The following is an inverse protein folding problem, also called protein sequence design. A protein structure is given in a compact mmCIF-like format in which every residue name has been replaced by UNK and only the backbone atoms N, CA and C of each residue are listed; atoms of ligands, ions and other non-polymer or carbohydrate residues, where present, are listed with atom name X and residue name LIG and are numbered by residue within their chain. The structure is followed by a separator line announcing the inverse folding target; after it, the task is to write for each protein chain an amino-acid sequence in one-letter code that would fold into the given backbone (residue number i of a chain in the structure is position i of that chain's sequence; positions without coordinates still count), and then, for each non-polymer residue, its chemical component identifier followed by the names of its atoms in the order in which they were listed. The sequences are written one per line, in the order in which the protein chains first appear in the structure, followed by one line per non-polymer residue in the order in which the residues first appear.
data_IF_608146203489
#
_entry.id   IF_608146203489
#
_cell.length_a   1.000
_cell.length_b   1.000
_cell.length_c   1.000
_cell.angle_alpha   90.00
_cell.angle_beta   90.00
_cell.angle_gamma   90.00
#
_symmetry.space_group_name_H-M   'P 1'
#
loop_
_entity.id
_entity.type
_entity.pdbx_description
1 polymer ?
#
# COMPACT_ATOMS: atom_id res chain seq x y z
N UNK A 1 -21.66 -14.61 27.09
CA UNK A 1 -20.22 -13.34 27.96
C UNK A 1 -19.18 -14.26 28.10
N UNK A 2 -18.16 -14.38 27.15
CA UNK A 2 -16.86 -14.84 27.42
C UNK A 2 -16.09 -13.46 28.43
N UNK A 3 -16.22 -13.72 29.25
CA UNK A 3 -14.88 -13.04 29.97
C UNK A 3 -13.41 -13.42 29.32
N UNK A 4 -12.93 -12.35 29.23
CA UNK A 4 -11.30 -13.23 28.25
C UNK A 4 -10.34 -12.47 29.44
N UNK A 5 -9.70 -13.43 29.95
CA UNK A 5 -8.58 -12.51 31.18
C UNK A 5 -7.30 -11.99 30.43
N UNK A 6 -6.59 -10.78 31.26
CA UNK A 6 -5.65 -10.57 30.41
C UNK A 6 -4.66 -11.48 30.48
N UNK A 7 -4.32 -12.24 29.48
CA UNK A 7 -2.93 -13.12 29.83
C UNK A 7 -2.18 -12.72 28.86
N UNK A 8 -0.96 -12.45 29.48
CA UNK A 8 0.47 -11.62 28.33
C UNK A 8 0.80 -12.58 27.41
N UNK A 9 0.62 -13.94 27.67
CA UNK A 9 1.45 -14.96 26.44
C UNK A 9 0.20 -15.12 25.30
N UNK A 10 -0.89 -14.74 25.97
CA UNK A 10 -1.83 -14.52 24.74
C UNK A 10 -1.84 -13.79 23.87
N UNK A 11 -1.79 -12.63 24.61
CA UNK A 11 -1.15 -11.44 24.10
C UNK A 11 0.01 -11.04 22.97
N UNK A 12 0.91 -12.25 23.50
CA UNK A 12 2.33 -12.28 22.52
C UNK A 12 1.81 -13.17 21.40
N UNK A 13 1.45 -14.28 22.14
CA UNK A 13 1.19 -15.17 20.69
C UNK A 13 0.14 -14.18 19.45
N UNK A 14 -0.81 -13.81 20.05
CA UNK A 14 -1.95 -13.23 19.24
C UNK A 14 -0.94 -11.84 18.70
N UNK A 15 0.47 -11.65 18.80
CA UNK A 15 0.55 -10.43 18.45
C UNK A 15 2.10 -10.82 17.87
N UNK A 16 2.41 -12.39 17.69
CA UNK A 16 3.04 -13.21 16.56
C UNK A 16 1.88 -14.02 15.44
N UNK A 17 0.73 -13.67 15.78
CA UNK A 17 0.03 -14.65 14.70
C UNK A 17 -1.11 -13.25 14.70
N UNK A 18 -0.48 -12.19 13.75
CA UNK A 18 -1.23 -11.39 12.93
C UNK A 18 -0.90 -12.05 11.16
N UNK A 19 -2.28 -12.34 11.08
CA UNK A 19 -2.59 -12.60 9.81
C UNK A 19 -1.86 -12.22 8.49
N UNK A 20 -1.77 -12.40 7.78
CA UNK A 20 -0.69 -11.79 6.14
C UNK A 20 -1.65 -10.94 5.77
N UNK A 21 -3.35 -11.56 5.88
CA UNK A 21 -4.50 -10.40 5.24
C UNK A 21 -4.64 -9.21 6.04
N UNK A 22 -4.20 -9.10 7.45
CA UNK A 22 -4.49 -8.26 8.37
C UNK A 22 -2.81 -7.45 8.33
N UNK A 23 -2.03 -7.54 7.91
CA UNK A 23 -1.00 -6.83 7.45
C UNK A 23 -1.12 -6.18 5.94
N UNK A 24 -1.48 -6.82 5.13
CA UNK A 24 -2.08 -6.22 3.95
C UNK A 24 -3.01 -5.37 3.99
N UNK A 25 -4.01 -5.41 5.21
CA UNK A 25 -5.56 -4.48 5.36
C UNK A 25 -4.49 -3.37 6.06
N UNK A 26 -3.63 -3.52 6.97
CA UNK A 26 -2.96 -2.37 7.85
C UNK A 26 -2.20 -1.34 6.22
N UNK A 27 -1.98 -1.44 5.45
CA UNK A 27 -1.28 -0.91 4.20
C UNK A 27 -2.40 0.12 3.73
N UNK A 28 -2.49 1.36 3.50
CA UNK A 28 -3.28 2.04 3.04
C UNK A 28 -3.75 1.98 1.26
N UNK A 29 -4.45 1.69 0.81
CA UNK A 29 -5.09 1.21 -0.43
C UNK A 29 -4.79 2.76 -1.50
N UNK A 30 -4.85 3.85 -1.20
CA UNK A 30 -4.68 5.17 -1.85
C UNK A 30 -3.87 5.89 -1.16
N UNK A 31 -2.79 6.75 -1.38
CA UNK A 31 -2.38 7.61 -0.62
C UNK A 31 -2.02 8.08 -2.19
N UNK A 32 -2.49 9.56 -2.25
CA UNK A 32 -2.32 10.27 -3.26
C UNK A 32 -2.03 11.90 -2.95
N UNK A 33 -1.32 12.52 -3.32
CA UNK A 33 -1.41 13.94 -3.37
C UNK A 33 -2.11 15.00 -3.94
N UNK A 34 -2.71 16.38 -4.04
CA UNK A 34 -3.62 17.44 -4.64
C UNK A 34 -2.92 17.75 -6.08
N UNK A 35 -3.55 17.96 -7.38
CA UNK A 35 -2.34 18.83 -7.99
C UNK A 35 -2.54 17.56 -9.24
N UNK A 36 -1.58 17.88 -9.99
CA UNK A 36 -0.87 17.08 -11.25
C UNK A 36 0.33 16.26 -11.14
N UNK A 37 0.75 14.59 -11.03
CA UNK A 37 1.33 14.13 -10.24
C UNK A 37 1.90 13.15 -11.15
N UNK A 38 2.58 11.97 -10.96
CA UNK A 38 3.25 10.59 -11.37
C UNK A 38 2.54 9.63 -10.36
N UNK A 39 2.11 8.53 -10.80
CA UNK A 39 1.52 8.33 -9.65
C UNK A 39 1.95 6.48 -10.63
N UNK A 40 2.00 5.17 -9.47
CA UNK A 40 2.29 3.92 -9.61
C UNK A 40 1.13 3.18 -8.84
N UNK A 41 1.07 1.83 -9.78
CA UNK A 41 0.16 0.92 -9.19
C UNK A 41 0.63 -0.32 -8.76
N UNK A 42 0.89 -0.49 -7.54
CA UNK A 42 1.49 -1.56 -7.06
C UNK A 42 0.82 -2.86 -6.38
N UNK A 43 1.43 -3.72 -6.89
CA UNK A 43 1.29 -5.56 -6.20
C UNK A 43 1.77 -5.63 -4.86
N UNK A 44 0.85 -5.23 -3.74
CA UNK A 44 1.55 -6.14 -2.64
C UNK A 44 1.12 -7.14 -2.23
N UNK A 45 2.24 -8.39 -1.93
CA UNK A 45 1.91 -9.56 -1.58
C UNK A 45 2.57 -10.41 -0.62
N UNK A 46 2.13 -11.12 -0.03
CA UNK A 46 2.56 -12.24 0.81
C UNK A 46 3.83 -13.19 0.15
N UNK A 47 5.13 -12.80 0.41
CA UNK A 47 6.20 -14.07 -0.53
C UNK A 47 5.81 -14.54 -0.60
N UNK A 48 5.11 -15.62 0.55
CA UNK A 48 5.38 -17.19 0.77
C UNK A 48 3.55 -17.91 0.04
N UNK A 49 2.79 -16.49 -0.78
CA UNK A 49 2.22 -16.63 -1.12
C UNK A 49 1.87 -15.82 -2.40
N UNK A 50 2.34 -15.30 -2.86
CA UNK A 50 1.79 -14.17 -4.41
C UNK A 50 0.66 -14.26 -5.03
N UNK A 51 0.17 -15.28 -5.61
CA UNK A 51 -0.10 -15.86 -5.97
C UNK A 51 -2.05 -15.26 -5.70
N UNK A 52 -1.86 -15.86 -4.69
CA UNK A 52 -3.44 -15.97 -3.82
C UNK A 52 -3.50 -14.96 -2.63
N UNK A 53 -2.85 -14.55 -1.75
CA UNK A 53 -2.98 -13.35 -1.32
C UNK A 53 -1.89 -11.99 -1.36
N UNK A 54 -2.73 -11.14 -2.25
CA UNK A 54 -2.61 -10.01 -2.23
C UNK A 54 -3.19 -8.69 -2.59
N UNK A 55 -2.90 -7.44 -2.74
CA UNK A 55 -3.43 -6.36 -3.00
C UNK A 55 -2.90 -5.53 -3.36
N UNK A 56 -3.88 -4.45 -4.93
CA UNK A 56 -3.17 -3.35 -5.35
C UNK A 56 -3.39 -1.97 -4.50
N UNK A 57 -2.07 -1.37 -4.59
CA UNK A 57 -2.21 -0.01 -3.84
C UNK A 57 -1.81 0.89 -5.01
N UNK A 58 -2.17 2.24 -5.12
CA UNK A 58 -2.42 2.87 -5.54
C UNK A 58 -1.04 4.39 -4.67
N UNK A 59 0.27 4.72 -5.42
CA UNK A 59 0.56 5.68 -4.63
C UNK A 59 1.10 7.14 -5.85
N UNK A 60 1.21 8.12 -5.49
CA UNK A 60 1.05 9.14 -6.00
C UNK A 60 1.63 10.71 -5.44
N UNK A 61 3.03 11.02 -6.17
CA UNK A 61 3.26 12.34 -4.83
C UNK A 61 3.93 13.69 -5.58
N UNK A 62 3.45 15.05 -5.36
CA UNK A 62 3.64 15.67 -6.29
C UNK A 62 4.82 16.21 -6.81
N UNK A 63 5.91 16.27 -5.67
CA UNK A 63 7.48 16.04 -5.68
C UNK A 63 7.83 15.19 -6.32
N UNK A 64 7.73 14.10 -6.54
CA UNK A 64 8.41 13.21 -7.20
C UNK A 64 8.63 13.21 -8.85
N UNK A 65 9.74 13.40 -9.15
CA UNK A 65 10.22 13.65 -10.63
C UNK A 65 9.87 12.43 -11.34
N UNK A 66 10.45 11.11 -10.82
CA UNK A 66 9.98 9.83 -11.84
C UNK A 66 9.55 9.16 -11.22
N UNK A 67 8.41 8.01 -11.57
CA UNK A 67 7.71 6.43 -10.85
C UNK A 67 9.02 6.10 -10.07
N UNK A 68 10.38 5.95 -10.41
CA UNK A 68 11.19 5.30 -9.31
C UNK A 68 11.13 5.90 -8.19
N UNK A 69 11.05 7.40 -7.40
CA UNK A 69 11.06 7.94 -6.64
C UNK A 69 10.23 7.53 -5.71
N UNK A 70 8.72 7.40 -6.46
CA UNK A 70 7.70 7.14 -5.68
C UNK A 70 7.57 5.40 -5.30
N UNK A 71 8.00 4.53 -6.16
CA UNK A 71 8.71 3.43 -5.78
C UNK A 71 9.78 3.11 -4.44
N UNK A 72 11.12 3.92 -4.63
CA UNK A 72 11.96 4.11 -3.62
C UNK A 72 11.25 4.35 -2.35
N UNK A 73 10.19 5.27 -2.28
CA UNK A 73 9.80 5.74 -1.11
C UNK A 73 8.81 4.67 -0.38
N UNK A 74 8.24 4.23 -0.91
CA UNK A 74 6.87 3.73 -0.51
C UNK A 74 7.47 1.62 -0.50
N UNK A 75 8.39 1.32 -1.15
CA UNK A 75 8.82 0.04 -0.79
C UNK A 75 9.24 -0.28 1.08
N UNK A 76 10.03 0.78 1.49
CA UNK A 76 10.60 0.45 2.63
C UNK A 76 9.58 -0.19 3.83
N UNK A 77 8.15 0.95 3.57
CA UNK A 77 6.98 0.61 4.67
C UNK A 77 6.26 -0.54 4.24
N UNK A 78 6.53 -1.36 3.31
CA UNK A 78 5.65 -2.72 3.23
C UNK A 78 6.55 -4.19 3.36
N UNK A 79 7.99 -3.46 3.49
CA UNK A 79 8.82 -4.43 3.47
C UNK A 79 9.31 -4.50 5.15
N UNK A 80 8.94 -3.34 5.90
CA UNK A 80 9.00 -3.15 7.46
C UNK A 80 7.79 -4.47 8.04
N UNK A 81 7.04 -4.39 7.36
CA UNK A 81 5.59 -5.21 7.49
C UNK A 81 5.99 -7.18 7.41
N UNK A 82 6.89 -7.24 6.41
CA UNK A 82 6.90 -8.93 6.17
C UNK A 82 6.64 -9.34 4.58
N UNK A 83 6.01 -7.94 4.20
CA UNK A 83 5.39 -8.34 2.81
C UNK A 83 6.48 -7.56 1.57
N UNK A 84 6.30 -8.13 0.50
CA UNK A 84 6.74 -7.78 -0.58
C UNK A 84 5.91 -6.99 -1.99
N UNK A 85 6.76 -6.54 -2.67
CA UNK A 85 5.90 -5.59 -3.47
C UNK A 85 6.17 -5.12 -4.78
N UNK A 86 5.49 -5.37 -6.02
CA UNK A 86 5.59 -5.03 -7.64
C UNK A 86 5.14 -4.09 -8.19
N UNK A 87 6.36 -2.95 -8.75
CA UNK A 87 5.48 -2.30 -9.67
C UNK A 87 4.47 -2.49 -10.83
N UNK A 88 3.63 -2.73 -11.18
CA UNK A 88 2.76 -3.25 -11.88
C UNK A 88 2.44 -2.04 -12.94
N UNK A 89 2.33 -0.98 -12.36
CA UNK A 89 1.37 0.09 -13.97
C UNK A 89 2.44 1.38 -13.44
N UNK A 90 1.59 2.20 -14.03
CA UNK A 90 2.13 4.12 -13.55
C UNK A 90 1.54 4.67 -14.68
N UNK A 91 1.48 5.79 -14.47
CA UNK A 91 1.11 7.17 -15.28
C UNK A 91 1.13 8.42 -14.65
N UNK A 92 -0.05 9.36 -15.00
CA UNK A 92 -0.27 10.60 -13.84
C UNK A 92 -1.73 10.69 -13.75
N UNK A 93 -1.93 11.43 -12.35
CA UNK A 93 -2.90 11.78 -11.95
C UNK A 93 -3.14 13.05 -12.39
N UNK A 94 -4.00 13.97 -12.46
CA UNK A 94 -4.91 15.16 -11.70
C UNK A 94 -6.06 14.85 -10.38
N UNK A 95 -5.80 15.51 -9.74
CA UNK A 95 -6.55 15.26 -8.44
C UNK A 95 -7.04 16.81 -8.11
N UNK A 96 -8.04 17.29 -8.07
CA UNK A 96 -8.98 18.28 -8.24
C UNK A 96 -9.88 17.85 -6.46
N UNK A 97 -9.64 18.43 -5.56
CA UNK A 97 -10.60 18.02 -4.01
C UNK A 97 -11.72 19.17 -4.11
N UNK A 98 -11.26 19.94 -4.61
CA UNK A 98 -12.42 21.32 -4.79
C UNK A 98 -13.66 20.99 -5.75
N UNK A 99 -13.51 20.31 -6.97
CA UNK A 99 -14.02 19.60 -7.97
C UNK A 99 -14.64 18.65 -7.94
N UNK A 100 -13.91 17.87 -6.86
CA UNK A 100 -14.12 16.24 -6.57
C UNK A 100 -13.71 15.17 -7.72
N UNK A 101 -12.77 15.59 -8.26
CA UNK A 101 -12.51 15.12 -9.53
C UNK A 101 -11.04 14.74 -9.41
N UNK A 102 -10.90 13.10 -10.14
CA UNK A 102 -9.75 12.44 -10.43
C UNK A 102 -9.67 12.43 -11.97
N UNK A 103 -8.58 12.28 -12.34
CA UNK A 103 -8.36 11.70 -13.90
C UNK A 103 -6.97 11.76 -13.69
N UNK A 104 -7.01 10.11 -14.47
CA UNK A 104 -5.96 9.34 -14.75
C UNK A 104 -5.83 9.23 -16.14
N UNK A 105 -4.44 9.34 -16.42
CA UNK A 105 -3.93 9.26 -17.83
C UNK A 105 -2.88 9.02 -17.77
N UNK A 106 -2.14 8.72 -19.30
CA UNK A 106 -0.64 8.53 -19.47
C UNK A 106 -0.13 6.60 -19.08
N UNK A 107 0.70 6.82 -19.64
CA UNK A 107 1.36 5.43 -19.09
C UNK A 107 3.21 5.35 -18.75
N UNK A 108 3.26 4.78 -17.99
CA UNK A 108 4.93 4.75 -17.16
C UNK A 108 5.62 4.66 -18.51
N UNK A 109 6.52 5.90 -18.07
CA UNK A 109 8.22 5.93 -19.01
C UNK A 109 9.05 6.16 -18.23
#
# INVERSE_FOLDING_TARGET
MIRIGNNKILRFVLKYFVSMEEKLQSVESVAIDEGTFKYILVKVYDPDNEESIYKYIVRGVASAEYHGDIYEVTTPDIEKLGLECECVGGGRIKHDPAAKTIHVYGHRR
#
